data_IF_275570889753
#
_entry.id   IF_275570889753
#
_cell.length_a   1.000
_cell.length_b   1.000
_cell.length_c   1.000
_cell.angle_alpha   90.00
_cell.angle_beta   90.00
_cell.angle_gamma   90.00
#
_symmetry.space_group_name_H-M   'P 1'
#
loop_
_entity.id
_entity.type
_entity.pdbx_description
1 polymer ?
#
# COMPACT_ATOMS: atom_id res chain seq x y z
N UNK A 1 25.45 5.65 -28.70
CA UNK A 1 24.27 5.43 -28.21
C UNK A 1 23.40 6.49 -27.83
N UNK A 2 22.09 6.00 -29.23
CA UNK A 2 21.36 7.14 -28.95
C UNK A 2 20.10 7.35 -28.22
N UNK A 3 20.08 8.46 -27.34
CA UNK A 3 18.93 8.57 -26.32
C UNK A 3 17.57 7.72 -26.41
N UNK A 4 17.11 7.67 -27.66
CA UNK A 4 15.96 6.96 -27.80
C UNK A 4 16.20 5.34 -27.79
N UNK A 5 17.64 4.60 -28.08
CA UNK A 5 17.45 3.52 -27.40
C UNK A 5 17.54 3.05 -26.08
N UNK A 6 16.96 3.67 -25.33
CA UNK A 6 16.73 3.95 -23.87
C UNK A 6 15.31 4.18 -23.06
N UNK A 7 14.75 4.45 -24.21
CA UNK A 7 13.13 4.84 -23.98
C UNK A 7 12.54 3.36 -24.04
N UNK A 8 12.90 2.07 -24.78
CA UNK A 8 12.06 1.01 -24.27
C UNK A 8 12.47 0.28 -22.31
N UNK A 9 13.44 1.12 -22.45
CA UNK A 9 14.00 0.47 -20.77
C UNK A 9 13.11 1.23 -19.78
N UNK A 10 12.98 2.55 -20.01
CA UNK A 10 12.68 3.14 -19.13
C UNK A 10 11.08 2.98 -18.90
N UNK A 11 10.09 2.30 -20.65
CA UNK A 11 8.76 2.62 -20.15
C UNK A 11 8.44 0.86 -19.32
N UNK A 12 9.40 0.34 -19.23
CA UNK A 12 9.67 -1.25 -18.96
C UNK A 12 9.05 -0.73 -17.10
N UNK A 13 10.39 0.06 -16.82
CA UNK A 13 10.44 0.46 -15.27
C UNK A 13 9.18 1.28 -15.16
N UNK A 14 8.56 2.13 -15.73
CA UNK A 14 7.37 2.91 -15.30
C UNK A 14 6.06 1.90 -15.87
N UNK A 15 5.90 0.71 -16.36
CA UNK A 15 4.86 -0.18 -16.75
C UNK A 15 4.92 -0.75 -15.08
N UNK A 16 6.52 -1.08 -14.29
CA UNK A 16 6.40 -1.98 -13.75
C UNK A 16 6.06 -1.30 -11.91
N UNK A 17 6.66 -0.06 -12.23
CA UNK A 17 5.85 0.92 -10.73
C UNK A 17 4.55 1.24 -11.07
N UNK A 18 3.83 1.43 -11.92
CA UNK A 18 2.08 1.55 -12.48
C UNK A 18 1.59 0.48 -11.86
N UNK A 19 2.06 -0.66 -12.40
CA UNK A 19 1.92 -2.24 -12.24
C UNK A 19 1.50 -2.34 -10.76
N UNK A 20 1.94 -2.58 -10.03
CA UNK A 20 2.38 -2.36 -8.67
C UNK A 20 1.38 -1.28 -7.49
N UNK A 21 1.46 -0.06 -7.99
CA UNK A 21 0.84 0.91 -7.66
C UNK A 21 -0.81 0.08 -7.92
N UNK A 22 -1.29 -0.29 -9.02
CA UNK A 22 -2.49 -0.61 -9.30
C UNK A 22 -2.76 -1.95 -8.11
N UNK A 23 -1.76 -2.70 -8.19
CA UNK A 23 -2.20 -3.75 -7.57
C UNK A 23 -2.02 -3.81 -6.19
N UNK A 24 -1.45 -2.71 -5.51
CA UNK A 24 -1.69 -2.66 -3.87
C UNK A 24 -3.17 -2.05 -3.86
N UNK A 25 -3.75 -0.75 -4.86
CA UNK A 25 -4.82 -0.42 -4.88
C UNK A 25 -5.74 -1.17 -4.43
N UNK A 26 -6.01 -2.46 -5.69
CA UNK A 26 -6.89 -3.10 -5.55
C UNK A 26 -7.11 -4.17 -4.55
N UNK A 27 -5.81 -4.38 -4.09
CA UNK A 27 -5.42 -5.04 -2.52
C UNK A 27 -6.47 -4.53 -1.56
N UNK A 28 -5.90 -3.16 -1.54
CA UNK A 28 -6.84 -2.32 -0.42
C UNK A 28 -8.27 -2.43 -0.15
N UNK A 29 -8.66 -2.41 -1.82
CA UNK A 29 -10.38 -2.21 -2.05
C UNK A 29 -10.92 -3.39 -1.83
N UNK A 30 -10.24 -4.53 -2.17
CA UNK A 30 -10.97 -5.60 -1.76
C UNK A 30 -10.73 -5.51 -0.01
N UNK A 31 -9.96 -5.39 1.06
CA UNK A 31 -9.78 -5.03 2.38
C UNK A 31 -11.24 -4.25 2.94
N UNK A 32 -11.77 -3.32 2.18
CA UNK A 32 -12.87 -2.60 2.79
C UNK A 32 -12.38 -1.65 3.48
N UNK A 33 -11.33 -1.26 3.57
CA UNK A 33 -10.61 -0.49 4.37
C UNK A 33 -9.30 0.50 3.55
N UNK A 34 -9.10 1.57 3.68
CA UNK A 34 -7.68 2.54 3.07
C UNK A 34 -6.79 2.30 3.90
N UNK A 35 -5.14 1.77 3.45
CA UNK A 35 -4.38 1.76 4.08
C UNK A 35 -4.19 3.02 5.29
N UNK A 36 -3.97 2.74 6.34
CA UNK A 36 -3.26 4.12 7.40
C UNK A 36 -1.78 4.95 6.83
N UNK A 37 -2.09 5.10 6.55
CA UNK A 37 -0.53 5.88 6.25
C UNK A 37 -0.55 6.80 7.69
N UNK A 38 1.00 6.64 8.27
CA UNK A 38 1.52 7.45 9.56
C UNK A 38 0.51 7.29 10.36
N UNK A 39 0.73 5.71 11.06
CA UNK A 39 0.39 5.65 12.65
C UNK A 39 1.29 5.90 13.62
N UNK A 40 0.62 7.17 14.54
CA UNK A 40 1.44 7.34 15.66
C UNK A 40 1.66 6.23 17.21
N UNK A 41 2.19 6.93 17.75
CA UNK A 41 1.54 5.51 18.83
C UNK A 41 0.47 5.58 19.14
N UNK A 42 -0.04 6.65 19.45
CA UNK A 42 -1.45 7.04 20.00
C UNK A 42 -2.48 6.11 19.04
N UNK A 43 -2.82 6.43 17.57
CA UNK A 43 -3.04 5.10 16.77
C UNK A 43 -3.13 3.98 16.61
N UNK A 44 -1.96 3.30 16.73
CA UNK A 44 -1.62 2.62 17.27
C UNK A 44 -2.45 1.82 18.66
N UNK A 45 -2.06 2.37 19.74
CA UNK A 45 -2.68 1.93 20.49
C UNK A 45 -4.64 1.96 21.17
N UNK A 46 -4.68 2.63 20.18
CA UNK A 46 -6.07 2.77 19.57
C UNK A 46 -7.13 1.70 18.53
N UNK A 47 -6.17 1.43 17.62
CA UNK A 47 -6.42 0.43 16.76
C UNK A 47 -6.49 -1.10 17.38
N UNK A 48 -5.05 -1.20 18.58
CA UNK A 48 -5.29 -2.25 19.39
C UNK A 48 -6.44 -2.38 21.04
N UNK A 49 -6.74 -0.67 20.82
CA UNK A 49 -8.16 -1.01 22.23
C UNK A 49 -9.24 -1.37 21.00
N UNK A 50 -9.55 -1.17 19.93
CA UNK A 50 -10.53 -0.94 19.09
C UNK A 50 -10.68 -2.80 18.29
N UNK A 51 -9.76 -3.13 18.16
CA UNK A 51 -9.71 -4.83 17.76
C UNK A 51 -10.01 -5.40 19.14
N UNK A 52 -9.52 -5.18 20.83
CA UNK A 52 -10.23 -6.04 21.99
C UNK A 52 -11.53 -5.54 21.92
N UNK A 53 -12.03 -4.62 21.68
CA UNK A 53 -13.34 -4.31 21.80
C UNK A 53 -14.08 -4.75 21.00
N UNK A 54 -13.90 -5.01 19.67
CA UNK A 54 -14.99 -5.48 18.50
C UNK A 54 -14.18 -6.79 18.03
N UNK A 55 -13.17 -7.43 18.23
CA UNK A 55 -13.07 -8.43 17.88
C UNK A 55 -12.47 -8.72 16.51
N UNK A 56 -12.86 -7.50 15.70
CA UNK A 56 -12.18 -7.79 14.42
C UNK A 56 -10.82 -7.01 14.26
N UNK A 57 -10.14 -7.99 14.00
CA UNK A 57 -8.41 -8.08 13.45
C UNK A 57 -8.51 -6.86 12.71
N UNK A 58 -7.69 -5.67 12.67
CA UNK A 58 -7.18 -4.76 12.29
C UNK A 58 -5.75 -5.32 11.68
N UNK A 59 -5.65 -6.04 10.80
CA UNK A 59 -4.23 -5.93 10.22
C UNK A 59 -4.12 -5.38 9.39
N UNK A 60 -3.29 -3.90 9.85
CA UNK A 60 -2.24 -3.34 9.13
C UNK A 60 -0.63 -3.85 9.54
N UNK A 61 -0.19 -4.08 8.28
CA UNK A 61 0.79 -4.89 8.97
C UNK A 61 1.60 -3.05 8.63
N UNK A 62 2.08 -2.97 9.56
CA UNK A 62 2.86 -1.55 9.43
C UNK A 62 4.18 -2.10 8.58
N UNK A 63 4.81 -1.81 7.49
CA UNK A 63 6.24 -1.80 6.77
C UNK A 63 7.09 -1.54 7.92
#
# INVERSE_FOLDING_TARGET
MTWQESIPGLLIVVGMFTATHVGLKAANWLEGKPTRFHMDKFDKEMAERDERITGRQWRQQAQ
#
